data_IF_642038221428
#
_entry.id   IF_642038221428
#
_cell.length_a   1.000
_cell.length_b   1.000
_cell.length_c   1.000
_cell.angle_alpha   90.00
_cell.angle_beta   90.00
_cell.angle_gamma   90.00
#
_symmetry.space_group_name_H-M   'P 1'
#
loop_
_entity.id
_entity.type
_entity.pdbx_description
1 polymer ?
#
# COMPACT_ATOMS: atom_id res chain seq x y z
N UNK A 1 -4.54 44.85 -3.52
CA UNK A 1 -5.32 43.98 -4.15
C UNK A 1 -4.55 43.43 -5.02
N UNK A 2 -4.23 42.71 -5.39
CA UNK A 2 -3.31 41.89 -6.96
C UNK A 2 -3.25 40.73 -6.48
N UNK A 3 -4.49 40.16 -7.00
CA UNK A 3 -4.84 38.97 -8.09
C UNK A 3 -3.76 38.56 -9.33
N UNK A 4 -2.85 37.69 -9.62
CA UNK A 4 -2.69 37.14 -10.68
C UNK A 4 -1.52 36.58 -11.05
N UNK A 5 -1.40 35.45 -12.09
CA UNK A 5 -0.50 34.39 -12.18
C UNK A 5 -0.12 33.15 -11.57
N UNK A 6 -1.07 32.37 -11.25
CA UNK A 6 -1.13 31.19 -11.40
C UNK A 6 -1.09 30.58 -12.61
N UNK A 7 0.43 30.61 -13.47
CA UNK A 7 0.17 29.91 -14.87
C UNK A 7 0.30 28.73 -15.21
N UNK A 8 -1.27 27.99 -15.67
CA UNK A 8 -1.21 26.22 -16.60
C UNK A 8 -0.27 25.86 -16.86
N UNK A 9 0.62 24.62 -15.91
CA UNK A 9 1.12 23.64 -16.15
C UNK A 9 0.14 22.27 -16.33
N UNK A 10 -0.78 22.04 -17.03
CA UNK A 10 -1.36 20.93 -16.77
C UNK A 10 -1.20 20.42 -18.02
N UNK A 11 -1.32 20.82 -19.33
CA UNK A 11 -1.49 20.83 -20.97
C UNK A 11 -0.47 20.23 -21.14
N UNK A 12 -0.12 19.15 -21.04
CA UNK A 12 1.24 18.44 -22.23
C UNK A 12 1.09 16.96 -21.63
N UNK A 13 0.18 16.28 -21.87
CA UNK A 13 0.12 14.71 -22.33
C UNK A 13 -0.39 14.02 -23.50
N UNK A 14 0.79 13.59 -23.97
CA UNK A 14 0.53 12.85 -25.23
C UNK A 14 -0.85 12.39 -25.21
N UNK A 15 -1.68 12.44 -26.09
CA UNK A 15 -2.81 11.68 -26.45
C UNK A 15 -2.47 10.74 -27.31
N UNK A 16 -1.79 9.67 -26.79
CA UNK A 16 -1.83 8.47 -27.95
C UNK A 16 -3.17 7.87 -27.91
N UNK A 17 -3.84 8.03 -28.70
CA UNK A 17 -4.74 7.33 -29.63
C UNK A 17 -4.54 6.37 -30.09
N UNK A 18 -4.18 5.20 -29.35
CA UNK A 18 -4.23 3.51 -29.76
C UNK A 18 -5.40 3.38 -30.34
N UNK A 19 -5.52 2.96 -31.79
CA UNK A 19 -6.82 2.50 -32.55
C UNK A 19 -7.35 0.88 -31.69
N UNK A 20 -7.77 0.28 -31.06
CA UNK A 20 -8.14 -0.79 -30.89
C UNK A 20 -9.27 -1.65 -31.46
N UNK A 21 -8.76 -2.45 -32.28
CA UNK A 21 -9.63 -3.54 -33.03
C UNK A 21 -10.42 -4.09 -31.47
N UNK A 22 -11.64 -4.10 -32.11
CA UNK A 22 -12.74 -5.21 -31.00
C UNK A 22 -12.38 -6.33 -31.47
N UNK A 23 -11.56 -7.04 -30.65
CA UNK A 23 -11.98 -8.89 -30.61
C UNK A 23 -13.15 -8.74 -29.26
N UNK A 24 -13.74 -9.84 -29.68
CA UNK A 24 -14.79 -10.22 -28.90
C UNK A 24 -14.34 -11.59 -27.80
N UNK A 25 -13.13 -11.60 -27.66
CA UNK A 25 -12.61 -12.24 -26.24
C UNK A 25 -13.20 -11.76 -25.24
N UNK A 26 -13.28 -12.72 -23.93
CA UNK A 26 -13.75 -12.40 -22.78
C UNK A 26 -12.00 -11.48 -22.21
N UNK A 27 -12.35 -10.17 -21.92
CA UNK A 27 -11.29 -8.88 -21.88
C UNK A 27 -10.72 -9.37 -20.66
N UNK A 28 -10.35 -10.43 -20.47
CA UNK A 28 -9.39 -10.94 -19.18
C UNK A 28 -8.42 -9.47 -18.67
N UNK A 29 -8.90 -9.24 -17.98
CA UNK A 29 -8.10 -8.18 -17.17
C UNK A 29 -6.81 -8.29 -16.94
N UNK A 30 -5.77 -7.41 -17.37
CA UNK A 30 -4.65 -7.92 -17.03
C UNK A 30 -4.30 -7.53 -15.52
N UNK A 31 -3.05 -8.64 -14.97
CA UNK A 31 -3.03 -8.92 -13.35
C UNK A 31 -2.15 -7.88 -12.93
N UNK A 32 -2.01 -7.31 -11.83
CA UNK A 32 -1.07 -6.44 -11.12
C UNK A 32 0.24 -7.42 -10.91
N UNK A 33 1.31 -6.37 -11.79
CA UNK A 33 2.58 -7.14 -11.19
C UNK A 33 2.95 -6.42 -10.18
N UNK A 34 2.94 -4.82 -10.13
CA UNK A 34 3.82 -4.04 -9.02
C UNK A 34 3.08 -2.74 -8.98
N UNK A 35 3.20 -2.34 -7.54
CA UNK A 35 2.77 -1.26 -7.31
C UNK A 35 4.80 -0.24 -6.85
N UNK A 36 5.19 1.28 -7.65
CA UNK A 36 6.37 1.03 -6.91
C UNK A 36 6.20 3.05 -7.10
N UNK A 37 6.99 3.24 -5.77
CA UNK A 37 6.77 5.15 -5.76
C UNK A 37 7.98 5.42 -6.89
N UNK A 38 7.28 6.86 -7.43
CA UNK A 38 8.80 7.18 -7.93
C UNK A 38 10.43 7.41 -7.12
N UNK A 39 11.08 7.87 -7.91
CA UNK A 39 12.43 7.15 -7.05
C UNK A 39 13.41 9.30 -6.82
N UNK A 40 13.29 8.71 -5.54
CA UNK A 40 14.06 9.88 -5.14
C UNK A 40 15.40 9.31 -4.49
N UNK A 41 16.21 10.25 -5.19
CA UNK A 41 18.11 10.61 -4.98
C UNK A 41 18.23 8.80 -5.11
N UNK A 42 18.04 8.26 -6.25
CA UNK A 42 18.17 6.84 -6.67
C UNK A 42 17.53 5.72 -5.70
N UNK A 43 16.76 5.84 -4.43
CA UNK A 43 15.99 4.95 -3.88
C UNK A 43 13.91 5.12 -4.64
N UNK A 44 13.69 3.78 -4.58
CA UNK A 44 12.30 3.84 -4.75
C UNK A 44 11.62 2.62 -3.55
N UNK A 45 10.28 2.44 -3.61
CA UNK A 45 9.59 1.30 -2.71
C UNK A 45 9.23 0.41 -3.77
N UNK A 46 8.79 -1.08 -3.62
CA UNK A 46 7.92 -1.11 -4.74
C UNK A 46 7.34 -2.62 -4.11
N UNK A 47 6.23 -3.08 -4.40
CA UNK A 47 5.71 -4.10 -4.06
C UNK A 47 5.26 -4.74 -4.95
N UNK A 48 5.75 -6.02 -5.09
CA UNK A 48 5.55 -7.18 -5.99
C UNK A 48 4.17 -8.57 -5.51
N UNK A 49 3.85 -8.43 -6.87
CA UNK A 49 3.03 -9.42 -6.45
C UNK A 49 3.26 -10.58 -7.64
N UNK A 50 3.34 -12.42 -7.15
CA UNK A 50 4.07 -13.35 -7.69
C UNK A 50 2.91 -14.31 -7.95
N UNK A 51 2.52 -15.15 -8.70
CA UNK A 51 1.32 -16.01 -9.33
C UNK A 51 2.06 -17.43 -9.79
N UNK A 52 1.27 -17.81 -9.33
CA UNK A 52 1.82 -19.64 -9.95
C UNK A 52 1.13 -19.60 -11.13
N UNK A 53 1.24 -20.93 -11.60
CA UNK A 53 0.26 -21.57 -12.87
C UNK A 53 -0.97 -21.09 -12.88
N UNK A 54 -1.87 -21.57 -11.63
CA UNK A 54 -3.34 -21.29 -11.68
C UNK A 54 -3.19 -19.79 -11.88
N UNK A 55 -2.43 -18.42 -11.82
CA UNK A 55 -2.64 -17.31 -11.83
C UNK A 55 -2.98 -16.98 -10.45
N UNK A 56 -2.34 -18.03 -9.22
CA UNK A 56 -3.35 -17.14 -7.74
C UNK A 56 -1.96 -16.80 -7.30
N UNK A 57 -2.09 -15.52 -6.41
CA UNK A 57 -1.12 -14.68 -6.24
C UNK A 57 -0.24 -15.42 -5.00
N UNK A 58 0.72 -16.34 -5.09
CA UNK A 58 1.73 -16.98 -4.36
C UNK A 58 2.41 -15.85 -3.41
N UNK A 59 2.81 -14.95 -3.33
CA UNK A 59 3.32 -13.73 -2.21
C UNK A 59 3.50 -12.94 -3.26
N UNK A 60 3.22 -11.66 -1.81
CA UNK A 60 3.63 -10.25 -2.14
C UNK A 60 5.10 -10.01 -1.46
N UNK A 61 5.77 -9.22 -2.06
CA UNK A 61 6.85 -8.85 -1.56
C UNK A 61 7.10 -7.19 -1.99
N UNK A 62 7.18 -6.46 -0.19
CA UNK A 62 7.75 -5.67 -0.30
C UNK A 62 9.21 -5.38 0.33
N UNK A 63 9.75 -4.19 -1.16
CA UNK A 63 10.91 -4.11 -1.19
C UNK A 63 11.51 -2.29 -1.32
N UNK A 64 12.56 -2.12 -0.70
CA UNK A 64 13.32 -1.26 -0.80
C UNK A 64 14.50 -1.08 -1.73
N UNK A 65 14.54 -0.06 -2.89
CA UNK A 65 15.09 -0.35 -4.17
C UNK A 65 16.14 0.97 -4.51
N UNK A 66 17.15 0.35 -5.00
CA UNK A 66 18.58 1.25 -5.31
C UNK A 66 18.98 1.44 -6.67
N UNK A 67 19.06 2.38 -7.35
CA UNK A 67 19.98 2.17 -7.95
C UNK A 67 20.75 3.31 -7.90
N UNK A 68 22.31 2.84 -8.43
CA UNK A 68 23.52 3.40 -8.59
C UNK A 68 23.14 3.94 -10.04
N UNK A 69 23.81 4.71 -9.76
CA UNK A 69 24.61 5.89 -11.06
C UNK A 69 26.34 5.59 -11.38
N UNK A 70 26.52 4.99 -12.51
CA UNK A 70 25.40 4.77 -13.88
C UNK A 70 25.08 3.56 -14.10
N UNK A 71 23.62 3.49 -13.91
CA UNK A 71 22.40 2.13 -14.58
C UNK A 71 22.89 1.21 -14.90
N UNK A 72 24.47 1.00 -15.00
CA UNK A 72 24.61 -0.46 -15.51
C UNK A 72 24.27 -1.63 -14.66
N UNK A 73 24.62 -1.83 -13.85
CA UNK A 73 23.76 -2.32 -12.63
C UNK A 73 22.38 -2.74 -12.31
N UNK A 74 22.26 -3.86 -12.17
CA UNK A 74 20.72 -3.95 -11.80
C UNK A 74 20.24 -3.65 -10.21
N UNK A 75 19.56 -3.05 -10.10
CA UNK A 75 19.02 -2.22 -8.92
C UNK A 75 19.54 -3.01 -7.92
N UNK A 76 19.44 -2.59 -6.57
CA UNK A 76 19.83 -2.85 -5.31
C UNK A 76 18.28 -3.66 -4.97
N UNK A 77 17.74 -4.23 -4.49
CA UNK A 77 17.01 -5.10 -4.27
C UNK A 77 16.88 -5.18 -2.59
N UNK A 78 16.11 -4.45 -1.55
CA UNK A 78 15.69 -4.54 -0.29
C UNK A 78 15.00 -4.75 0.48
N UNK A 79 14.20 -6.50 0.04
CA UNK A 79 13.29 -7.21 0.90
C UNK A 79 12.63 -6.55 2.19
N UNK A 80 12.07 -5.92 2.37
CA UNK A 80 11.51 -5.75 3.96
C UNK A 80 10.30 -6.43 4.67
N UNK A 81 9.12 -6.85 3.42
CA UNK A 81 8.45 -7.63 4.10
C UNK A 81 8.06 -8.79 3.15
N UNK A 82 7.62 -10.01 4.01
CA UNK A 82 7.23 -11.18 2.73
C UNK A 82 5.92 -11.56 3.15
N UNK A 83 4.89 -11.61 2.23
CA UNK A 83 3.82 -12.85 2.62
C UNK A 83 3.64 -13.57 1.21
N UNK A 84 3.50 -14.88 1.93
CA UNK A 84 3.26 -16.18 0.99
C UNK A 84 2.01 -16.62 1.55
N UNK A 85 1.34 -17.26 0.30
CA UNK A 85 0.08 -17.75 0.52
C UNK A 85 0.00 -19.33 -0.18
N UNK A 86 -0.93 -20.02 1.04
CA UNK A 86 -0.84 -21.68 0.37
C UNK A 86 -2.28 -21.70 0.37
N UNK A 87 -2.19 -22.99 -0.72
CA UNK A 87 -3.59 -23.39 -1.53
C UNK A 87 -4.07 -24.76 -1.40
N UNK A 88 -5.45 -25.29 -0.61
CA UNK A 88 -5.62 -27.09 -0.65
C UNK A 88 -5.37 -27.09 -2.79
N UNK A 89 -4.99 -27.90 -3.57
CA UNK A 89 -5.19 -28.22 -4.52
C UNK A 89 -5.04 -27.20 -5.46
N UNK A 90 -6.30 -26.76 -6.40
CA UNK A 90 -7.06 -26.32 -7.14
C UNK A 90 -7.79 -25.10 -7.04
N UNK A 91 -8.24 -25.14 -5.64
CA UNK A 91 -8.92 -23.87 -4.56
C UNK A 91 -8.05 -22.83 -5.41
N UNK A 92 -8.84 -21.33 -4.94
CA UNK A 92 -8.72 -19.80 -5.69
C UNK A 92 -8.09 -19.72 -4.10
N UNK A 93 -8.92 -19.63 -3.40
CA UNK A 93 -9.10 -19.53 -1.63
C UNK A 93 -7.50 -19.71 -0.65
N UNK A 94 -6.73 -18.71 -0.73
CA UNK A 94 -5.75 -19.76 0.12
C UNK A 94 -6.31 -19.75 1.75
N UNK A 95 -5.60 -20.49 2.37
CA UNK A 95 -6.04 -21.13 3.78
C UNK A 95 -4.79 -20.88 4.62
N UNK A 96 -4.07 -20.54 4.19
CA UNK A 96 -2.49 -19.91 5.00
C UNK A 96 -2.01 -18.84 4.18
N UNK A 97 -1.57 -17.73 5.27
CA UNK A 97 -0.86 -16.54 5.29
C UNK A 97 0.52 -16.72 5.66
N UNK A 98 1.70 -17.11 5.26
CA UNK A 98 2.52 -16.49 6.07
C UNK A 98 3.46 -15.11 5.81
N UNK A 99 3.92 -14.73 7.02
CA UNK A 99 4.27 -13.35 7.07
C UNK A 99 5.50 -13.11 7.48
N UNK A 100 6.80 -12.46 6.88
CA UNK A 100 7.93 -12.19 7.43
C UNK A 100 8.29 -10.69 7.36
N UNK A 101 8.42 -10.33 8.48
CA UNK A 101 9.28 -8.52 8.26
C UNK A 101 10.57 -8.63 8.04
N UNK A 102 11.65 -8.14 8.22
CA UNK A 102 12.84 -8.01 7.81
C UNK A 102 13.59 -6.64 9.06
N UNK A 103 14.46 -6.71 9.55
CA UNK A 103 15.04 -5.43 10.08
C UNK A 103 16.82 -5.54 9.42
N UNK A 104 17.24 -4.45 8.91
CA UNK A 104 18.69 -4.41 8.78
C UNK A 104 19.69 -4.10 9.81
N UNK A 105 20.61 -5.16 10.72
CA UNK A 105 21.14 -5.41 11.76
C UNK A 105 22.35 -4.82 11.54
N UNK A 106 22.67 -3.60 11.49
CA UNK A 106 24.27 -2.66 10.95
C UNK A 106 25.31 -3.53 11.68
N UNK A 107 24.99 -3.91 12.74
CA UNK A 107 26.34 -4.14 13.56
C UNK A 107 26.76 -5.76 13.19
N UNK A 108 25.79 -6.88 13.33
CA UNK A 108 26.29 -7.54 11.59
C UNK A 108 26.49 -7.88 10.47
N UNK A 109 25.96 -6.56 10.32
CA UNK A 109 26.02 -6.23 8.22
C UNK A 109 25.03 -7.04 7.68
N UNK A 110 23.59 -7.69 8.36
CA UNK A 110 23.13 -8.98 7.73
C UNK A 110 21.16 -8.31 8.13
N UNK A 111 20.66 -9.23 7.55
CA UNK A 111 19.40 -9.37 7.40
C UNK A 111 18.73 -9.94 8.86
N UNK A 112 18.19 -9.87 9.66
CA UNK A 112 17.64 -10.48 10.72
C UNK A 112 16.02 -10.45 10.99
N UNK A 113 15.04 -11.14 10.81
CA UNK A 113 13.62 -11.76 10.84
C UNK A 113 13.13 -10.62 12.11
N UNK A 114 12.22 -9.68 12.17
CA UNK A 114 11.75 -9.01 13.57
C UNK A 114 10.67 -9.35 13.85
N UNK A 115 9.48 -9.49 12.80
CA UNK A 115 8.42 -10.13 12.78
C UNK A 115 7.56 -11.54 12.21
N UNK A 116 7.62 -12.93 12.39
CA UNK A 116 7.17 -13.30 11.65
C UNK A 116 5.53 -14.09 11.85
N UNK A 117 4.14 -14.38 11.25
CA UNK A 117 3.00 -14.13 11.36
C UNK A 117 2.24 -15.11 10.61
N UNK A 118 2.15 -16.22 11.30
CA UNK A 118 1.18 -17.32 10.39
C UNK A 118 -0.27 -17.01 10.82
N UNK A 119 -0.97 -16.77 9.39
CA UNK A 119 -2.65 -16.62 9.78
C UNK A 119 -3.49 -18.00 8.71
N UNK A 120 -3.96 -18.53 9.54
CA UNK A 120 -5.11 -19.28 8.81
C UNK A 120 -6.24 -18.90 8.39
N UNK A 121 -6.59 -18.96 7.48
CA UNK A 121 -8.01 -18.40 6.72
C UNK A 121 -9.38 -19.55 7.09
N UNK A 122 -10.13 -19.37 7.79
CA UNK A 122 -10.98 -20.20 7.95
C UNK A 122 -12.43 -19.97 7.36
N UNK A 123 -13.04 -20.80 6.26
CA UNK A 123 -14.19 -20.49 5.79
C UNK A 123 -15.13 -21.51 6.06
N UNK A 124 -16.41 -21.43 5.86
CA UNK A 124 -17.51 -21.65 5.82
C UNK A 124 -18.27 -21.76 4.67
N UNK A 125 -18.81 -22.43 3.75
CA UNK A 125 -20.01 -22.50 2.47
C UNK A 125 -19.08 -21.77 1.48
N UNK A 126 -17.64 -21.95 1.38
CA UNK A 126 -16.79 -20.73 0.53
C UNK A 126 -16.93 -18.97 1.04
N UNK A 127 -17.26 -18.95 2.14
CA UNK A 127 -17.11 -17.54 2.58
C UNK A 127 -16.23 -17.36 4.10
N UNK A 128 -15.15 -16.41 4.23
CA UNK A 128 -14.32 -16.29 4.94
C UNK A 128 -15.34 -15.74 6.22
N UNK A 129 -15.18 -16.75 7.64
CA UNK A 129 -15.68 -16.74 9.07
C UNK A 129 -14.85 -16.33 9.82
N UNK A 130 -13.36 -16.53 9.76
CA UNK A 130 -12.78 -16.19 10.80
C UNK A 130 -11.16 -16.58 10.26
N UNK A 131 -10.13 -16.13 11.39
CA UNK A 131 -8.89 -16.14 10.94
C UNK A 131 -7.70 -16.55 12.56
N UNK A 132 -7.16 -17.92 12.27
CA UNK A 132 -6.21 -17.68 13.39
C UNK A 132 -4.67 -17.37 13.40
N UNK A 133 -4.71 -16.42 14.00
CA UNK A 133 -3.06 -16.00 13.85
C UNK A 133 -2.22 -16.11 15.13
N UNK A 134 -1.03 -16.98 14.84
CA UNK A 134 0.05 -16.64 15.35
C UNK A 134 1.21 -16.21 15.18
N UNK A 135 1.71 -15.02 15.97
CA UNK A 135 2.75 -14.62 16.09
C UNK A 135 3.79 -14.35 17.05
N UNK A 136 4.98 -14.30 16.04
CA UNK A 136 6.37 -14.60 16.72
C UNK A 136 7.33 -12.98 16.62
N UNK A 137 7.72 -12.64 17.32
CA UNK A 137 8.67 -11.12 17.20
C UNK A 137 10.16 -11.47 18.04
N UNK A 138 11.31 -11.21 17.36
CA UNK A 138 12.04 -10.94 17.66
C UNK A 138 12.36 -9.26 18.30
N UNK A 139 12.53 -9.75 19.96
CA UNK A 139 12.58 -8.32 20.44
C UNK A 139 14.37 -8.60 20.61
N UNK A 140 15.52 -7.55 20.17
CA UNK A 140 17.15 -7.63 20.69
C UNK A 140 17.71 -9.19 21.21
N UNK A 141 17.53 -10.13 20.07
CA UNK A 141 17.61 -11.60 20.08
C UNK A 141 16.62 -12.72 21.16
N UNK A 142 16.03 -12.14 21.65
CA UNK A 142 15.41 -12.44 22.62
C UNK A 142 13.51 -12.81 21.63
N UNK A 143 13.16 -14.18 21.61
CA UNK A 143 12.34 -14.76 21.23
C UNK A 143 10.97 -14.50 21.80
N UNK A 144 9.82 -13.69 21.51
CA UNK A 144 8.46 -13.21 22.41
C UNK A 144 7.53 -14.23 21.16
N UNK A 145 6.80 -15.17 21.95
CA UNK A 145 5.36 -15.71 21.61
C UNK A 145 4.49 -15.08 21.86
N UNK A 146 3.33 -15.01 21.23
CA UNK A 146 2.23 -14.80 21.48
C UNK A 146 1.17 -15.33 20.32
N UNK A 147 -0.16 -15.54 20.85
CA UNK A 147 -1.10 -16.37 20.29
C UNK A 147 -2.02 -15.46 20.42
N UNK A 148 -2.95 -15.45 19.31
CA UNK A 148 -4.29 -15.00 19.05
C UNK A 148 -5.41 -15.34 17.88
N UNK A 149 -6.37 -15.79 18.83
CA UNK A 149 -7.68 -16.26 17.73
C UNK A 149 -8.30 -14.87 17.37
N UNK A 150 -8.52 -14.45 16.30
CA UNK A 150 -9.38 -13.72 15.82
C UNK A 150 -10.80 -14.12 15.48
N UNK A 151 -11.62 -13.95 16.22
CA UNK A 151 -13.39 -14.02 16.13
C UNK A 151 -13.35 -12.77 15.25
N UNK A 152 -14.43 -12.99 14.23
CA UNK A 152 -14.78 -11.63 13.53
C UNK A 152 -15.88 -11.20 14.26
N UNK A 153 -15.84 -10.54 15.24
CA UNK A 153 -17.47 -9.90 15.94
C UNK A 153 -17.67 -8.55 14.78
N UNK A 154 -18.82 -8.37 14.25
CA UNK A 154 -19.07 -7.16 13.83
C UNK A 154 -17.94 -5.76 14.23
N UNK A 155 -17.81 -5.31 13.55
CA UNK A 155 -16.70 -4.15 14.46
C UNK A 155 -17.61 -3.64 15.23
N UNK A 156 -17.27 -3.00 16.63
CA UNK A 156 -16.80 -2.28 17.90
C UNK A 156 -15.50 -1.79 17.80
N UNK A 157 -15.59 -1.20 17.51
CA UNK A 157 -13.89 -0.03 17.67
C UNK A 157 -13.46 -0.28 18.82
N UNK A 158 -13.36 -1.07 19.61
CA UNK A 158 -12.77 -0.77 21.34
C UNK A 158 -11.39 -1.71 21.44
N UNK A 159 -10.33 -0.88 21.61
CA UNK A 159 -9.15 -1.11 22.26
C UNK A 159 -8.22 -2.14 21.13
N UNK A 160 -7.34 -0.71 20.78
CA UNK A 160 -5.90 -0.84 20.43
C UNK A 160 -4.75 -0.77 21.64
N UNK A 161 -4.08 -1.82 22.21
CA UNK A 161 -3.07 -1.81 22.72
C UNK A 161 -1.58 -2.01 21.81
N UNK A 162 -0.94 -1.13 21.70
CA UNK A 162 0.47 -0.93 21.15
C UNK A 162 1.46 -1.21 20.16
N UNK A 163 0.58 -0.53 19.24
CA UNK A 163 0.98 0.15 17.64
C UNK A 163 0.55 1.25 17.70
N UNK A 164 1.27 2.28 17.91
CA UNK A 164 1.07 3.62 17.52
C UNK A 164 0.87 3.76 15.81
N UNK A 165 0.75 2.88 14.90
CA UNK A 165 0.01 2.80 14.04
C UNK A 165 -1.18 3.04 13.79
N UNK A 166 -1.75 2.05 14.63
CA UNK A 166 -3.25 1.14 14.25
C UNK A 166 -4.34 2.66 14.39
N UNK A 167 -4.09 3.54 15.42
CA UNK A 167 -4.97 4.58 15.59
C UNK A 167 -5.70 5.50 14.28
N UNK A 168 -5.51 4.75 13.06
CA UNK A 168 -5.52 5.59 11.59
C UNK A 168 -7.07 5.45 11.55
N UNK A 169 -8.11 6.85 12.38
CA UNK A 169 -9.60 6.74 12.05
C UNK A 169 -9.62 7.59 11.16
N UNK A 170 -9.96 7.16 9.72
CA UNK A 170 -10.74 7.16 8.45
C UNK A 170 -11.94 8.26 9.25
N UNK A 171 -11.44 10.04 8.59
CA UNK A 171 -12.75 10.52 9.42
C UNK A 171 -13.98 10.82 7.95
N UNK A 172 -12.86 10.71 6.92
CA UNK A 172 -13.42 10.91 5.12
C UNK A 172 -12.91 9.86 4.41
N UNK A 173 -13.83 9.14 3.57
CA UNK A 173 -13.27 8.17 2.13
C UNK A 173 -14.20 8.75 1.30
N UNK A 174 -13.61 9.00 0.46
CA UNK A 174 -13.95 9.24 -1.35
C UNK A 174 -13.18 7.84 -2.17
N UNK A 175 -14.36 7.68 -2.94
CA UNK A 175 -13.34 6.34 -3.96
C UNK A 175 -13.96 6.99 -5.18
N UNK A 176 -13.43 6.24 -6.07
CA UNK A 176 -13.72 6.70 -7.73
C UNK A 176 -14.84 5.64 -8.40
N UNK A 177 -15.11 5.54 -9.71
CA UNK A 177 -15.73 4.70 -10.38
C UNK A 177 -14.86 3.68 -11.15
N UNK A 178 -14.10 3.79 -10.80
CA UNK A 178 -13.01 2.21 -11.64
C UNK A 178 -12.70 1.32 -10.76
N UNK A 179 -11.55 0.31 -11.39
CA UNK A 179 -11.79 -0.80 -10.68
C UNK A 179 -10.84 -0.89 -10.00
N UNK A 180 -10.42 -1.11 -8.62
CA UNK A 180 -9.76 -1.60 -7.65
C UNK A 180 -9.04 -2.67 -8.34
N UNK A 181 -7.59 -2.65 -8.98
CA UNK A 181 -6.78 -4.40 -9.19
C UNK A 181 -6.17 -4.77 -8.20
N UNK A 182 -6.65 -4.31 -6.83
CA UNK A 182 -6.59 -5.24 -5.60
C UNK A 182 -7.60 -6.54 -5.43
N UNK A 183 -8.66 -5.84 -5.69
CA UNK A 183 -9.97 -6.43 -5.52
C UNK A 183 -9.90 -7.76 -6.05
N UNK A 184 -9.19 -7.69 -7.30
CA UNK A 184 -9.48 -8.71 -8.37
C UNK A 184 -8.55 -10.31 -8.17
N UNK A 185 -7.80 -9.84 -6.65
CA UNK A 185 -6.62 -10.81 -6.79
C UNK A 185 -7.72 -12.06 -5.63
N UNK A 186 -7.33 -13.26 -5.88
CA UNK A 186 -7.54 -14.45 -5.65
C UNK A 186 -7.62 -14.61 -3.97
N UNK A 187 -6.64 -13.17 -3.39
CA UNK A 187 -6.40 -13.21 -1.87
C UNK A 187 -7.74 -11.98 -1.27
N UNK A 188 -8.31 -11.44 -2.23
CA UNK A 188 -8.66 -10.14 -1.66
C UNK A 188 -9.68 -10.13 -0.75
N UNK A 189 -10.47 -11.33 -0.55
CA UNK A 189 -11.26 -11.88 0.39
C UNK A 189 -10.99 -12.42 1.37
N UNK A 190 -9.86 -12.64 1.23
CA UNK A 190 -8.97 -13.44 2.58
C UNK A 190 -8.51 -12.05 3.15
N UNK A 191 -8.29 -11.26 2.98
CA UNK A 191 -7.27 -9.88 3.34
C UNK A 191 -8.17 -8.56 3.13
N UNK A 192 -9.73 -9.21 3.67
CA UNK A 192 -10.74 -7.94 3.30
C UNK A 192 -10.00 -6.62 4.18
N UNK A 193 -9.61 -6.83 5.49
CA UNK A 193 -9.02 -5.32 6.14
C UNK A 193 -7.26 -5.22 6.38
N UNK A 194 -6.94 -6.13 5.37
CA UNK A 194 -5.28 -5.70 5.00
C UNK A 194 -5.22 -4.68 3.85
N UNK A 195 -4.30 -4.45 4.22
CA UNK A 195 -3.85 -2.83 2.90
C UNK A 195 -2.79 -3.05 2.55
N UNK A 196 -1.94 -3.10 1.31
CA UNK A 196 -0.64 -2.08 1.10
C UNK A 196 -0.25 -0.94 1.69
N UNK A 197 0.62 -1.13 2.44
CA UNK A 197 1.48 0.10 2.77
C UNK A 197 2.82 0.58 2.25
N UNK A 198 2.53 1.86 1.97
CA UNK A 198 4.20 2.99 1.90
C UNK A 198 4.34 3.99 3.22
N UNK A 199 5.51 3.49 3.67
CA UNK A 199 5.59 4.33 4.62
C UNK A 199 6.65 4.86 4.00
N UNK A 200 6.83 6.51 4.04
CA UNK A 200 7.16 7.61 2.79
C UNK A 200 7.86 8.71 3.73
N UNK A 201 9.59 8.24 4.06
CA UNK A 201 10.16 9.14 4.91
C UNK A 201 10.28 11.15 4.20
N UNK A 202 9.99 11.76 5.03
CA UNK A 202 10.12 13.11 4.35
C UNK A 202 10.94 13.74 3.53
N UNK A 203 12.62 13.25 2.87
CA UNK A 203 13.32 13.43 2.68
C UNK A 203 13.27 12.28 1.32
N UNK A 204 12.21 11.63 1.16
CA UNK A 204 11.52 11.15 0.04
C UNK A 204 10.47 11.50 -0.68
N UNK A 205 9.62 12.69 0.07
CA UNK A 205 8.84 13.35 -0.27
C UNK A 205 8.96 14.95 -0.92
N UNK A 206 7.88 15.68 -1.95
CA UNK A 206 8.41 16.58 -2.82
C UNK A 206 7.59 17.84 -2.00
N UNK A 207 8.24 18.25 -1.67
CA UNK A 207 7.64 19.46 -0.58
C UNK A 207 6.77 20.54 -1.45
N UNK A 208 5.53 20.75 -1.31
CA UNK A 208 4.89 22.10 -1.51
C UNK A 208 5.20 23.60 -0.73
N UNK A 209 5.83 23.58 0.52
CA UNK A 209 6.00 24.65 1.51
C UNK A 209 7.16 24.23 2.00
N UNK A 210 8.19 25.24 2.35
CA UNK A 210 8.93 24.43 3.57
C UNK A 210 9.05 25.26 5.33
N UNK A 211 7.98 25.14 5.49
CA UNK A 211 7.36 25.70 6.96
C UNK A 211 7.03 24.15 8.23
N UNK A 212 6.71 23.14 7.63
CA UNK A 212 6.68 21.95 8.41
C UNK A 212 7.39 20.92 7.45
N UNK A 213 8.57 21.07 8.86
CA UNK A 213 9.60 19.62 8.60
C UNK A 213 9.28 18.90 10.30
N UNK A 214 8.71 17.99 9.99
CA UNK A 214 9.07 16.75 10.69
C UNK A 214 9.15 15.41 10.20
N UNK A 215 7.42 14.92 9.73
CA UNK A 215 6.83 13.22 9.33
C UNK A 215 6.59 12.99 8.08
N UNK A 216 7.23 11.95 7.67
CA UNK A 216 6.88 11.45 6.57
C UNK A 216 5.40 11.20 6.67
N UNK A 217 4.81 10.40 5.15
CA UNK A 217 3.34 10.21 5.15
C UNK A 217 3.23 8.47 4.76
N UNK A 218 2.34 7.70 5.17
CA UNK A 218 1.95 6.66 4.84
C UNK A 218 0.70 6.63 3.63
N UNK A 219 0.67 5.80 3.00
CA UNK A 219 0.12 5.73 1.74
C UNK A 219 -0.46 3.87 1.90
N UNK A 220 -1.71 3.90 1.99
CA UNK A 220 -2.63 2.46 1.57
C UNK A 220 -3.61 2.21 0.38
N UNK A 221 -3.57 1.28 0.08
CA UNK A 221 -4.19 0.81 -0.56
C UNK A 221 -5.21 -0.99 -0.20
N UNK A 222 -6.06 -0.69 0.05
CA UNK A 222 -6.98 -1.73 0.50
C UNK A 222 -7.38 -2.79 -0.75
N UNK A 223 -7.24 -4.08 0.08
CA UNK A 223 -7.66 -5.05 -0.93
C UNK A 223 -9.03 -5.26 -1.25
N UNK A 224 -10.01 -5.49 -0.20
CA UNK A 224 -11.45 -5.56 -0.35
C UNK A 224 -12.28 -4.44 -0.45
N UNK A 225 -11.82 -3.18 -1.36
CA UNK A 225 -12.50 -2.18 -2.05
C UNK A 225 -12.69 -2.22 -3.41
N UNK A 226 -14.11 -2.27 -3.68
CA UNK A 226 -14.55 -2.40 -4.89
C UNK A 226 -13.86 -1.32 -6.17
N UNK A 227 -13.43 -0.22 -5.45
CA UNK A 227 -13.42 1.00 -6.38
C UNK A 227 -11.85 1.76 -5.90
N UNK A 228 -11.13 2.24 -6.52
CA UNK A 228 -9.71 3.14 -6.07
C UNK A 228 -10.05 4.51 -4.54
N UNK A 229 -9.42 4.13 -4.28
CA UNK A 229 -9.53 5.43 -2.79
C UNK A 229 -8.88 6.51 -3.62
N UNK A 230 -10.07 7.93 -3.30
CA UNK A 230 -9.91 9.04 -3.32
C UNK A 230 -8.94 10.57 -2.57
N UNK A 231 -9.71 9.78 -1.54
CA UNK A 231 -9.86 10.73 -0.67
C UNK A 231 -9.76 10.23 0.87
N UNK A 232 -8.48 10.40 1.83
CA UNK A 232 -8.89 9.92 2.49
C UNK A 232 -7.73 11.15 4.12
N UNK A 233 -8.61 10.82 5.05
CA UNK A 233 -7.99 11.91 6.36
C UNK A 233 -7.36 10.62 7.25
N UNK A 234 -5.67 10.86 7.50
CA UNK A 234 -5.55 10.37 8.78
C UNK A 234 -4.75 11.29 9.96
N UNK A 235 -5.37 10.91 11.23
CA UNK A 235 -5.30 11.74 12.40
C UNK A 235 -3.83 11.29 12.79
N UNK A 236 -2.62 12.02 13.06
CA UNK A 236 -1.73 12.00 13.37
C UNK A 236 -1.63 11.62 14.98
N UNK A 237 -2.16 10.84 15.44
CA UNK A 237 -2.44 10.51 17.24
C UNK A 237 -2.49 11.51 18.26
N UNK A 238 -2.72 11.57 19.44
CA UNK A 238 -3.08 13.11 20.58
C UNK A 238 -1.83 13.39 21.33
N UNK A 239 -0.32 13.42 20.61
CA UNK A 239 1.04 13.48 21.25
C UNK A 239 0.88 15.23 20.77
N UNK A 240 -0.15 15.71 20.01
CA UNK A 240 -0.13 16.74 19.46
C UNK A 240 -1.06 17.67 19.91
N UNK A 241 -0.64 18.63 20.88
CA UNK A 241 -2.47 19.57 21.16
C UNK A 241 -1.66 20.99 20.52
N UNK A 242 -2.48 21.28 19.57
CA UNK A 242 -3.58 20.79 18.77
C UNK A 242 -3.05 19.53 18.02
N UNK A 243 -4.33 18.38 17.78
CA UNK A 243 -4.07 17.44 16.77
C UNK A 243 -3.65 17.41 15.09
N UNK A 244 -2.85 16.94 14.70
CA UNK A 244 -2.06 16.97 13.31
C UNK A 244 -3.21 15.80 12.41
N UNK A 245 -3.48 15.97 10.87
CA UNK A 245 -4.40 15.35 10.09
C UNK A 245 -3.49 15.52 8.93
N UNK A 246 -3.52 14.26 8.21
CA UNK A 246 -3.20 14.58 6.81
C UNK A 246 -4.19 13.71 6.02
N UNK A 247 -4.72 15.01 5.22
CA UNK A 247 -5.77 15.09 4.21
C UNK A 247 -4.95 14.41 2.74
N UNK A 248 -5.02 13.11 2.68
CA UNK A 248 -4.63 12.69 1.54
C UNK A 248 -5.96 12.62 0.15
N UNK A 249 -5.15 13.37 -0.60
CA UNK A 249 -6.14 13.27 -2.06
C UNK A 249 -5.29 12.29 -3.69
N UNK A 250 -5.70 11.47 -3.60
CA UNK A 250 -5.11 10.47 -5.03
C UNK A 250 -6.29 10.97 -6.08
N UNK A 251 -4.80 11.16 -7.16
CA UNK A 251 -5.49 11.18 -8.64
C UNK A 251 -5.24 10.30 -9.87
N UNK A 252 -5.73 9.85 -10.36
CA UNK A 252 -5.28 8.26 -11.30
C UNK A 252 -5.03 8.75 -12.90
N UNK A 253 -4.62 7.63 -13.26
CA UNK A 253 -4.30 7.70 -14.75
C UNK A 253 -4.91 6.42 -14.64
N UNK A 254 -5.59 5.95 -16.06
CA UNK A 254 -6.19 4.62 -16.37
C UNK A 254 -5.36 4.43 -17.45
N UNK A 255 -5.47 3.06 -18.02
CA UNK A 255 -5.55 2.13 -19.09
C UNK A 255 -6.77 2.26 -19.49
N UNK A 256 -6.94 1.17 -21.12
CA UNK A 256 -7.78 1.07 -21.99
C UNK A 256 -8.66 -0.05 -21.14
N UNK A 257 -8.33 -0.66 -20.03
CA UNK A 257 -8.80 -1.41 -19.22
C UNK A 257 -9.93 -0.97 -17.81
N UNK A 258 -9.61 0.53 -17.62
CA UNK A 258 -9.92 1.07 -16.70
C UNK A 258 -9.24 0.72 -15.33
N UNK A 259 -7.77 0.30 -15.57
CA UNK A 259 -7.39 0.08 -14.43
C UNK A 259 -5.92 1.17 -14.45
N UNK A 260 -5.64 1.53 -13.06
CA UNK A 260 -5.08 2.84 -12.50
C UNK A 260 -3.34 1.98 -12.85
N UNK A 261 -2.33 3.04 -13.87
CA UNK A 261 -1.01 3.20 -14.56
C UNK A 261 -0.28 3.96 -13.83
N UNK A 262 -0.60 4.79 -12.97
CA UNK A 262 -0.33 6.37 -12.57
C UNK A 262 -1.41 6.73 -11.55
N UNK A 263 -0.24 6.75 -10.25
CA UNK A 263 -1.43 7.95 -9.16
C UNK A 263 -0.30 9.11 -8.76
N UNK A 264 -0.98 10.23 -8.66
CA UNK A 264 -0.24 10.84 -8.04
C UNK A 264 -1.04 11.30 -7.00
N UNK A 265 -0.34 11.25 -5.36
CA UNK A 265 -1.15 11.36 -4.00
C UNK A 265 -0.26 12.75 -3.51
N UNK A 266 -1.17 13.98 -3.52
CA UNK A 266 -0.93 15.21 -2.84
C UNK A 266 -1.71 15.16 -1.49
N UNK A 267 -0.89 15.50 -0.36
CA UNK A 267 -1.07 15.16 0.89
C UNK A 267 -0.72 16.70 1.90
N UNK A 268 -1.94 16.86 2.18
CA UNK A 268 -2.22 18.44 3.09
C UNK A 268 -1.82 18.04 4.47
N UNK A 269 -1.26 18.65 5.37
CA UNK A 269 -1.10 18.67 7.08
C UNK A 269 -1.77 19.50 7.09
N UNK A 270 -2.98 19.37 8.12
CA UNK A 270 -3.71 20.51 8.98
C UNK A 270 -3.79 20.10 10.04
N UNK A 271 -3.83 21.55 11.25
CA UNK A 271 -4.43 21.24 12.48
C UNK A 271 -5.85 20.83 12.93
N UNK A 272 -6.09 20.50 13.97
CA UNK A 272 -7.92 20.69 14.03
C UNK A 272 -8.53 21.85 13.81
N UNK A 273 -7.55 22.94 13.43
CA UNK A 273 -8.37 24.09 13.03
C UNK A 273 -8.59 24.11 11.67
N UNK A 274 -8.28 23.56 10.97
CA UNK A 274 -8.07 23.29 9.39
C UNK A 274 -6.90 24.23 8.99
N UNK A 275 -6.10 24.85 10.11
CA UNK A 275 -4.87 25.52 9.66
C UNK A 275 -4.27 24.43 8.53
N UNK A 276 -3.76 25.32 6.96
CA UNK A 276 -2.49 24.34 6.44
C UNK A 276 -1.51 24.67 7.43
N UNK A 277 -0.82 23.42 7.48
CA UNK A 277 0.55 23.82 8.07
C UNK A 277 1.67 23.02 6.56
N UNK A 278 0.93 22.58 5.99
CA UNK A 278 2.05 21.99 4.36
C UNK A 278 1.37 20.99 4.14
N UNK A 279 2.45 20.69 2.95
CA UNK A 279 1.39 20.00 1.84
C UNK A 279 3.07 18.82 0.97
N UNK A 280 2.56 17.87 0.44
CA UNK A 280 3.64 16.96 -0.26
C UNK A 280 2.96 16.46 -1.20
N UNK A 281 3.73 15.71 -2.33
CA UNK A 281 3.27 15.24 -3.67
C UNK A 281 4.54 13.75 -3.25
N UNK A 282 3.29 12.74 -3.61
CA UNK A 282 4.36 11.48 -3.64
C UNK A 282 3.83 10.95 -5.21
N UNK A 283 4.15 10.46 -6.13
CA UNK A 283 4.26 9.63 -7.05
C UNK A 283 3.87 7.78 -7.28
N UNK A 284 3.09 7.69 -8.22
CA UNK A 284 2.80 5.93 -8.11
C UNK A 284 2.78 5.24 -9.39
N UNK A 285 3.05 4.26 -9.43
CA UNK A 285 3.26 3.58 -10.77
C UNK A 285 2.48 2.12 -10.57
N UNK A 286 1.37 2.37 -11.18
CA UNK A 286 1.02 0.46 -11.60
C UNK A 286 1.31 -0.45 -12.52
N UNK A 287 2.08 -1.30 -12.54
CA UNK A 287 2.35 -2.01 -13.30
C UNK A 287 1.82 -3.60 -13.84
N UNK A 288 1.16 -3.65 -14.84
CA UNK A 288 0.35 -4.89 -14.88
C UNK A 288 0.89 -5.98 -15.82
N UNK A 289 1.01 -7.81 -16.29
CA UNK A 289 1.15 -8.71 -17.11
C UNK A 289 0.42 -7.81 -18.43
N UNK A 290 1.39 -8.17 -19.19
CA UNK A 290 0.82 -8.06 -20.81
C UNK A 290 0.39 -9.27 -20.95
#
# INVERSE_FOLDING_TARGET
MRLNKIVSIFLLLPILSIAQKSSTEKNILPRIVSISTDTTKGNYKEVRFLYDKLNRVIAILHTNCSIKKPAIDKPKVDTTKTQFFEYTGNNAKPFLCKMVTYEFNKKANKRVWKINKLQYFIYENGEKVRDSVFYRKNENGRRKYDYFEQTFEPFETNEAEDNPIRNIKFDEEKYDSSINPLNQLNIAAALDMENIYFPVKESALKSLNKDFHDWGIEFMWYFNTKNNLLIYTVRRGDKYSPPIYDNVHLKYTYNQHKLPVYCVALTKKIDNGSTYLGGFLKYFTFRYSK
#
